data_IF_043321033651
#
_entry.id   IF_043321033651
#
_cell.length_a   1.000
_cell.length_b   1.000
_cell.length_c   1.000
_cell.angle_alpha   90.00
_cell.angle_beta   90.00
_cell.angle_gamma   90.00
#
_symmetry.space_group_name_H-M   'P 1'
#
loop_
_entity.id
_entity.type
_entity.pdbx_description
1 polymer ?
#
# COMPACT_ATOMS: atom_id res chain seq x y z
N UNK A 1 15.07 19.70 -10.59
CA UNK A 1 14.28 18.50 -10.65
C UNK A 1 13.08 19.03 -9.16
N UNK A 2 12.66 18.85 -8.70
CA UNK A 2 11.18 19.10 -7.81
C UNK A 2 11.42 17.68 -6.35
N UNK A 3 11.95 17.83 -5.50
CA UNK A 3 12.34 16.75 -4.73
C UNK A 3 11.36 15.66 -4.61
N UNK A 4 9.68 16.33 -4.32
CA UNK A 4 8.51 15.60 -4.12
C UNK A 4 8.21 15.04 -5.78
N UNK A 5 8.43 15.32 -6.93
CA UNK A 5 8.17 14.25 -7.87
C UNK A 5 8.64 13.12 -7.93
N UNK A 6 9.71 13.07 -8.07
CA UNK A 6 11.23 12.03 -7.87
C UNK A 6 10.55 10.79 -6.68
N UNK A 7 10.30 11.36 -5.40
CA UNK A 7 9.45 10.41 -4.52
C UNK A 7 8.18 9.58 -5.34
N UNK A 8 7.68 10.36 -5.68
CA UNK A 8 6.08 9.71 -6.25
C UNK A 8 6.73 9.13 -6.75
N UNK A 9 7.44 8.79 -8.25
CA UNK A 9 7.94 8.15 -8.90
C UNK A 9 8.69 6.53 -8.62
N UNK A 10 9.16 6.76 -7.65
CA UNK A 10 9.82 5.79 -7.11
C UNK A 10 8.85 5.24 -6.18
N UNK A 11 7.63 5.66 -5.47
CA UNK A 11 6.36 4.61 -4.63
C UNK A 11 6.04 3.96 -5.83
N UNK A 12 5.77 4.43 -7.27
CA UNK A 12 5.15 3.69 -8.27
C UNK A 12 5.64 2.58 -8.53
N UNK A 13 7.51 2.92 -8.92
CA UNK A 13 8.27 1.69 -9.24
C UNK A 13 8.28 0.24 -8.02
N UNK A 14 8.07 1.09 -7.26
CA UNK A 14 7.86 -0.33 -6.66
C UNK A 14 6.98 -0.68 -6.25
N UNK A 15 5.65 -0.69 -6.11
CA UNK A 15 4.09 -0.92 -6.31
C UNK A 15 3.91 -1.46 -7.60
N UNK A 16 4.49 -1.35 -8.62
CA UNK A 16 5.10 -1.58 -9.88
C UNK A 16 5.42 -3.67 -9.01
N UNK A 17 6.57 -3.26 -9.09
CA UNK A 17 7.29 -4.05 -9.04
C UNK A 17 6.85 -4.93 -8.19
N UNK A 18 6.03 -4.97 -7.00
CA UNK A 18 5.14 -5.92 -5.86
C UNK A 18 4.01 -6.17 -6.94
N UNK A 19 3.50 -6.01 -7.38
CA UNK A 19 2.32 -6.86 -8.43
C UNK A 19 3.24 -7.66 -9.42
N UNK A 20 4.27 -7.00 -9.50
CA UNK A 20 4.82 -8.23 -10.74
C UNK A 20 5.73 -9.50 -10.24
N UNK A 21 5.93 -9.33 -8.81
CA UNK A 21 6.70 -10.45 -8.20
C UNK A 21 5.31 -11.38 -7.97
N UNK A 22 4.10 -10.61 -7.12
CA UNK A 22 2.83 -11.28 -7.02
C UNK A 22 1.79 -10.60 -7.59
N UNK A 23 1.15 -11.61 -8.37
CA UNK A 23 0.05 -10.42 -9.19
C UNK A 23 -1.22 -10.80 -8.02
N UNK A 24 -1.32 -11.66 -6.74
CA UNK A 24 -2.56 -11.51 -6.01
C UNK A 24 -2.38 -10.19 -5.18
N UNK A 25 -1.32 -9.25 -5.06
CA UNK A 25 -0.85 -8.10 -4.95
C UNK A 25 -2.03 -7.25 -5.71
N UNK A 26 -2.57 -7.53 -7.09
CA UNK A 26 -3.67 -6.53 -7.78
C UNK A 26 -5.05 -6.80 -7.02
N UNK A 27 -5.40 -7.65 -6.00
CA UNK A 27 -6.69 -8.01 -5.09
C UNK A 27 -6.26 -7.49 -4.00
N UNK A 28 -7.59 -6.81 -3.23
CA UNK A 28 -7.72 -6.94 -1.87
C UNK A 28 -7.70 -8.32 -1.76
N UNK A 29 -7.16 -8.21 0.07
CA UNK A 29 -6.71 -9.24 0.57
C UNK A 29 -7.69 -10.08 1.38
N UNK A 30 -9.04 -8.94 1.78
CA UNK A 30 -10.22 -9.08 2.13
C UNK A 30 -11.15 -9.97 1.29
N UNK A 31 -11.31 -8.97 -0.01
CA UNK A 31 -12.56 -9.27 -0.74
C UNK A 31 -12.40 -9.62 -1.87
N UNK A 32 -11.75 -9.78 -2.13
CA UNK A 32 -10.62 -10.04 -4.11
C UNK A 32 -11.31 -8.88 -4.77
N UNK A 33 -11.39 -7.77 -4.67
CA UNK A 33 -11.92 -6.56 -5.03
C UNK A 33 -10.42 -6.17 -5.84
N UNK A 34 -10.27 -5.93 -7.24
CA UNK A 34 -9.31 -5.52 -8.31
C UNK A 34 -8.72 -4.07 -8.32
N UNK A 35 -7.63 -4.26 -8.52
CA UNK A 35 -6.53 -3.01 -7.93
C UNK A 35 -6.63 -2.38 -6.69
N UNK A 36 -6.70 -2.50 -5.67
CA UNK A 36 -6.16 -1.97 -4.63
C UNK A 36 -5.03 -0.87 -4.58
N UNK A 37 -5.72 0.69 -3.58
CA UNK A 37 -5.11 1.59 -3.86
C UNK A 37 -4.82 2.04 -2.43
N UNK A 38 -5.10 1.15 -1.12
CA UNK A 38 -4.65 1.13 0.03
C UNK A 38 -3.44 0.26 0.65
N UNK A 39 -2.96 0.16 1.55
CA UNK A 39 -1.95 -0.55 2.45
C UNK A 39 -2.09 -0.26 3.70
N UNK A 40 -2.60 -1.61 4.36
CA UNK A 40 -1.77 -1.53 5.65
C UNK A 40 -0.52 -2.35 5.78
N UNK A 41 0.48 -0.95 6.45
CA UNK A 41 1.91 -0.86 6.63
C UNK A 41 2.69 -2.09 7.40
N UNK A 42 1.76 -2.76 8.53
CA UNK A 42 2.39 -3.22 9.40
C UNK A 42 1.50 -4.31 9.15
N UNK A 43 0.53 -4.96 8.55
CA UNK A 43 0.15 -6.19 8.36
C UNK A 43 0.51 -6.42 7.04
N UNK A 44 1.27 -5.84 5.97
CA UNK A 44 1.86 -6.16 5.14
C UNK A 44 0.64 -6.38 3.81
N UNK A 45 -0.11 -6.08 3.68
CA UNK A 45 -1.73 -6.51 3.22
C UNK A 45 -2.23 -5.30 2.37
N UNK A 46 -2.31 -5.71 0.89
CA UNK A 46 -3.51 -4.65 -0.20
C UNK A 46 -4.43 -4.64 0.29
N UNK A 47 -5.41 -3.10 0.55
CA UNK A 47 -6.97 -2.81 0.55
C UNK A 47 -7.15 -2.09 -0.84
N UNK A 48 -8.88 -2.61 -0.89
CA UNK A 48 -9.74 -1.26 -1.32
C UNK A 48 -10.55 -0.36 -0.39
N UNK A 49 -10.46 0.52 -0.75
CA UNK A 49 -11.68 1.65 -0.73
C UNK A 49 -12.46 1.28 0.38
N UNK A 50 -13.15 0.23 0.75
CA UNK A 50 -14.34 -0.30 1.35
C UNK A 50 -13.23 -0.61 2.72
N UNK A 51 -12.33 -2.07 2.32
CA UNK A 51 -11.98 -2.44 3.45
C UNK A 51 -11.18 -1.31 3.79
N UNK A 52 -10.27 -0.65 3.30
CA UNK A 52 -9.19 0.55 3.85
C UNK A 52 -9.79 1.10 5.13
N UNK A 53 -11.35 1.60 4.56
CA UNK A 53 -11.90 2.22 5.09
C UNK A 53 -12.46 1.39 6.95
N UNK A 54 -12.61 -0.10 6.80
CA UNK A 54 -13.14 -0.78 7.84
C UNK A 54 -11.45 -1.01 9.29
N UNK A 55 -10.26 -1.25 8.14
CA UNK A 55 -9.22 -1.22 9.11
C UNK A 55 -8.86 0.21 9.63
N UNK A 56 -9.54 0.89 9.15
CA UNK A 56 -9.03 2.50 9.89
C UNK A 56 -10.07 2.30 11.01
N UNK A 57 -11.52 2.33 11.17
CA UNK A 57 -12.39 2.44 12.27
C UNK A 57 -11.66 0.91 13.18
N UNK A 58 -10.57 -0.18 13.26
CA UNK A 58 -10.26 -1.13 13.69
C UNK A 58 -8.75 0.03 14.93
N UNK A 59 -8.26 1.06 14.36
CA UNK A 59 -7.88 1.61 14.74
C UNK A 59 -5.86 1.82 14.45
N UNK A 60 -5.35 2.46 14.49
CA UNK A 60 -3.97 2.50 14.47
C UNK A 60 -2.89 1.30 15.16
N UNK A 61 -3.05 0.72 16.40
CA UNK A 61 -2.77 0.17 17.19
C UNK A 61 -3.09 -1.64 16.11
N UNK A 62 -4.10 -1.53 15.55
CA UNK A 62 -4.18 -2.81 15.30
C UNK A 62 -4.16 -2.45 13.57
N UNK A 63 -4.58 -1.95 12.61
CA UNK A 63 -3.92 -1.33 11.21
C UNK A 63 -3.87 -0.17 10.86
N UNK A 64 -2.71 -0.31 10.53
CA UNK A 64 -1.92 1.26 9.70
C UNK A 64 -2.05 1.52 8.43
N UNK A 65 -3.37 2.04 8.12
CA UNK A 65 -3.94 2.75 6.52
C UNK A 65 -2.75 3.52 6.21
N UNK A 66 -2.66 3.52 4.55
CA UNK A 66 -1.90 4.10 3.67
C UNK A 66 -2.51 4.17 2.06
N UNK A 67 -2.52 5.18 2.13
CA UNK A 67 -2.98 5.05 0.14
C UNK A 67 -1.59 5.28 -0.35
N UNK A 68 -2.06 4.01 -1.42
CA UNK A 68 -0.63 3.72 -2.49
C UNK A 68 -0.17 4.86 -3.54
N UNK A 69 -1.22 5.91 -3.68
CA UNK A 69 -1.17 7.31 -4.47
C UNK A 69 -1.12 8.86 -3.59
N UNK A 70 -2.22 8.44 -2.76
CA UNK A 70 -2.32 10.08 -1.79
C UNK A 70 -1.36 10.23 -0.92
N UNK A 71 -1.01 9.21 -0.60
CA UNK A 71 0.15 9.30 0.96
C UNK A 71 1.68 9.48 0.40
N UNK A 72 2.78 10.26 1.42
CA UNK A 72 4.03 10.19 1.60
C UNK A 72 4.25 8.91 2.06
N UNK A 73 5.08 8.02 1.19
CA UNK A 73 6.45 7.15 1.71
C UNK A 73 7.59 7.10 2.28
N UNK A 74 7.91 6.74 2.95
CA UNK A 74 9.19 6.46 3.50
C UNK A 74 10.29 5.56 2.71
N UNK A 75 11.12 5.21 2.62
CA UNK A 75 11.85 4.39 1.58
C UNK A 75 12.00 2.81 3.09
N UNK A 76 11.48 3.39 4.53
CA UNK A 76 11.39 1.82 5.05
C UNK A 76 10.29 1.39 5.51
N UNK A 77 9.47 2.48 5.06
CA UNK A 77 8.11 2.12 5.12
C UNK A 77 7.41 1.05 4.12
N UNK A 78 8.03 1.22 2.79
CA UNK A 78 8.20 0.70 1.38
C UNK A 78 9.44 -0.31 1.39
N UNK A 79 9.73 -0.77 1.78
CA UNK A 79 11.07 -1.76 2.52
C UNK A 79 10.11 -2.70 3.56
N UNK A 80 9.56 -2.42 4.16
CA UNK A 80 8.81 -3.25 4.93
C UNK A 80 7.35 -3.97 4.07
N UNK A 81 7.26 -3.08 3.36
CA UNK A 81 5.91 -3.73 3.10
C UNK A 81 6.34 -5.03 1.35
N UNK A 82 7.41 -4.75 0.65
CA UNK A 82 8.61 -5.28 0.03
C UNK A 82 8.39 -6.82 0.38
N UNK A 83 9.09 -7.06 1.94
CA UNK A 83 9.38 -8.18 2.26
C UNK A 83 8.54 -8.88 3.29
N UNK A 84 7.24 -8.55 3.19
CA UNK A 84 6.07 -9.34 3.45
C UNK A 84 5.69 -10.39 2.08
#
# INVERSE_FOLDING_TARGET
>A
MPKKEKDFDRQKKVFKSMVEKDPLNNYCCECGAKGPQWASTNLGIFLCIRCASIHRKLGTHISKVKSLTLDNWSIEQLEVIINI
#
